data_IF_671590666728
#
_entry.id   IF_671590666728
#
_cell.length_a   1.000
_cell.length_b   1.000
_cell.length_c   1.000
_cell.angle_alpha   90.00
_cell.angle_beta   90.00
_cell.angle_gamma   90.00
#
_symmetry.space_group_name_H-M   'P 1'
#
loop_
_entity.id
_entity.type
_entity.pdbx_description
1 polymer ?
#
# COMPACT_ATOMS: atom_id res chain seq x y z
N UNK A 1 6.48 -3.14 -6.18
CA UNK A 1 5.22 -2.03 -6.21
C UNK A 1 5.81 -0.67 -5.75
N UNK A 2 5.89 0.19 -6.86
CA UNK A 2 7.12 1.47 -5.24
C UNK A 2 6.23 2.91 -6.78
N UNK A 3 5.93 3.66 -5.80
CA UNK A 3 4.89 5.17 -6.78
C UNK A 3 6.16 5.82 -7.11
N UNK A 4 6.66 6.25 -8.83
CA UNK A 4 7.56 6.48 -8.87
C UNK A 4 7.81 7.65 -8.78
N UNK A 5 8.11 8.69 -7.93
CA UNK A 5 8.54 9.84 -7.43
C UNK A 5 9.51 9.91 -7.13
N UNK A 6 9.90 11.14 -7.99
CA UNK A 6 11.61 11.24 -7.77
C UNK A 6 12.27 12.99 -7.83
N UNK A 7 13.03 13.28 -7.09
CA UNK A 7 14.43 13.27 -7.80
C UNK A 7 15.64 12.59 -7.12
N UNK A 8 16.18 12.21 -5.51
CA UNK A 8 16.89 11.81 -4.59
C UNK A 8 17.07 10.48 -4.22
N UNK A 9 16.22 9.65 -5.03
CA UNK A 9 16.31 8.06 -4.24
C UNK A 9 16.04 7.26 -5.23
N UNK A 10 16.70 7.40 -6.98
CA UNK A 10 16.91 6.57 -8.01
C UNK A 10 18.38 5.76 -7.69
N UNK A 11 19.13 6.47 -7.54
CA UNK A 11 20.66 5.54 -7.29
C UNK A 11 20.31 4.29 -6.24
N UNK A 12 20.58 4.85 -5.22
CA UNK A 12 20.36 3.80 -4.10
C UNK A 12 19.69 3.34 -3.60
N UNK A 13 18.40 3.44 -4.52
CA UNK A 13 17.16 2.19 -4.68
C UNK A 13 17.61 1.28 -5.76
N UNK A 14 17.82 1.61 -6.58
CA UNK A 14 18.03 0.97 -7.95
C UNK A 14 19.48 0.00 -7.64
N UNK A 15 20.38 0.61 -6.87
CA UNK A 15 21.42 -0.58 -6.65
C UNK A 15 21.00 -1.54 -5.77
N UNK A 16 19.97 -0.93 -4.66
CA UNK A 16 19.73 -1.99 -3.69
C UNK A 16 18.59 -3.25 -4.58
N UNK A 17 17.87 -2.61 -5.55
CA UNK A 17 17.19 -3.28 -6.25
C UNK A 17 17.71 -4.51 -7.28
N UNK A 18 18.85 -3.74 -7.41
CA UNK A 18 19.81 -4.85 -8.61
C UNK A 18 20.44 -5.74 -7.78
N UNK A 19 20.60 -5.50 -6.37
CA UNK A 19 21.29 -6.76 -5.84
C UNK A 19 20.42 -7.77 -5.20
N UNK A 20 19.31 -7.52 -4.81
CA UNK A 20 18.35 -8.26 -4.46
C UNK A 20 17.88 -9.26 -5.67
N UNK A 21 18.10 -8.99 -6.92
CA UNK A 21 17.78 -9.77 -7.88
C UNK A 21 16.12 -9.29 -8.43
N UNK A 22 15.91 -8.00 -7.76
CA UNK A 22 14.14 -7.51 -8.20
C UNK A 22 14.10 -6.47 -9.01
N UNK A 23 13.51 -7.74 -10.39
CA UNK A 23 13.20 -7.16 -11.20
C UNK A 23 12.41 -5.71 -11.41
N UNK A 24 12.49 -3.97 -11.33
CA UNK A 24 11.93 -3.29 -11.65
C UNK A 24 10.96 -3.73 -12.80
N UNK A 25 9.58 -3.54 -12.66
CA UNK A 25 8.79 -3.78 -13.04
C UNK A 25 8.68 -2.14 -14.06
N UNK A 26 8.79 -2.18 -15.40
CA UNK A 26 8.53 -0.76 -16.21
C UNK A 26 6.78 -0.08 -16.00
N UNK A 27 6.68 0.70 -14.82
CA UNK A 27 5.31 1.64 -15.16
C UNK A 27 5.13 2.58 -15.18
N UNK A 28 3.87 2.72 -15.97
CA UNK A 28 4.25 4.41 -16.51
C UNK A 28 3.80 5.34 -15.69
N UNK A 29 4.74 6.24 -15.35
CA UNK A 29 4.83 7.39 -13.95
C UNK A 29 3.38 7.91 -14.55
N UNK A 30 2.18 8.46 -13.90
CA UNK A 30 0.71 8.76 -13.65
C UNK A 30 -0.28 7.76 -13.83
N UNK A 31 0.20 7.01 -13.32
CA UNK A 31 -1.22 5.58 -13.22
C UNK A 31 -1.18 5.01 -11.80
N UNK A 32 -1.63 6.14 -10.84
CA UNK A 32 -1.71 5.79 -9.83
C UNK A 32 -2.92 4.32 -9.56
N UNK A 33 -4.05 4.73 -10.40
CA UNK A 33 -5.21 4.04 -10.81
C UNK A 33 -4.85 2.37 -11.03
N UNK A 34 -3.33 2.12 -11.90
CA UNK A 34 -3.07 0.74 -12.09
C UNK A 34 -2.21 0.22 -10.32
N UNK A 35 -1.99 1.08 -9.40
CA UNK A 35 -1.26 0.29 -8.44
C UNK A 35 -2.10 -0.08 -7.57
N UNK A 36 -2.31 -1.99 -7.08
CA UNK A 36 -3.14 -2.85 -6.79
C UNK A 36 -3.08 -2.30 -5.61
N UNK A 37 -2.42 -1.40 -4.52
CA UNK A 37 -2.41 -1.12 -3.40
C UNK A 37 -3.21 -0.08 -2.81
N UNK A 38 -3.56 0.91 -3.87
CA UNK A 38 -4.44 1.60 -3.78
C UNK A 38 -5.69 0.99 -3.91
N UNK A 39 -6.10 -0.10 -4.10
CA UNK A 39 -7.67 -0.53 -4.59
C UNK A 39 -7.54 -1.39 -2.82
N UNK A 40 -6.39 -1.71 -2.46
CA UNK A 40 -6.67 -2.77 -1.37
C UNK A 40 -6.75 -1.42 -0.15
N UNK A 41 -6.25 -0.36 -0.16
CA UNK A 41 -6.27 0.95 0.90
C UNK A 41 -7.50 1.34 0.74
N UNK A 42 -8.21 1.34 -0.37
CA UNK A 42 -9.95 1.65 -0.22
C UNK A 42 -10.57 0.81 0.03
N UNK A 43 -10.65 -0.47 -0.39
CA UNK A 43 -11.26 -1.72 0.27
C UNK A 43 -11.20 -1.53 1.97
N UNK A 44 -9.85 -1.33 2.04
CA UNK A 44 -9.65 -1.70 3.97
C UNK A 44 -10.61 -0.52 4.28
N UNK A 45 -10.76 0.64 3.62
CA UNK A 45 -11.11 2.27 3.99
C UNK A 45 -12.68 2.18 3.97
N UNK A 46 -13.45 1.65 3.25
CA UNK A 46 -14.73 0.91 3.19
C UNK A 46 -15.03 -0.23 4.33
N UNK A 47 -14.34 -0.86 4.44
CA UNK A 47 -14.64 -1.99 5.45
C UNK A 47 -14.57 -2.13 6.46
N UNK A 48 -14.00 -0.32 6.98
CA UNK A 48 -13.49 0.18 7.87
C UNK A 48 -14.64 1.25 8.77
N UNK A 49 -15.22 1.81 7.34
CA UNK A 49 -16.39 2.77 7.12
C UNK A 49 -18.08 2.17 7.67
N UNK A 50 -17.78 0.84 7.19
CA UNK A 50 -19.18 -0.04 8.07
C UNK A 50 -18.79 -0.66 8.98
N UNK A 51 -17.50 -1.05 10.14
CA UNK A 51 -17.72 -1.67 10.82
C UNK A 51 -18.43 -1.21 11.89
N UNK A 52 -18.77 -2.29 12.92
CA UNK A 52 -20.05 -2.03 13.97
C UNK A 52 -19.59 -2.69 14.90
N UNK A 53 -19.06 -1.99 16.35
CA UNK A 53 -18.87 -0.54 16.66
C UNK A 53 -17.86 0.31 15.92
N UNK A 54 -17.63 1.11 15.59
CA UNK A 54 -16.85 2.03 14.87
C UNK A 54 -15.66 2.11 16.09
N UNK A 55 -14.18 1.99 15.40
CA UNK A 55 -12.82 2.18 16.52
C UNK A 55 -13.08 3.72 16.79
N UNK A 56 -12.95 3.51 18.66
CA UNK A 56 -12.89 4.55 18.82
C UNK A 56 -11.72 5.35 19.18
N UNK A 57 -10.80 4.82 19.64
CA UNK A 57 -9.61 4.50 20.17
C UNK A 57 -8.33 4.05 18.68
N UNK A 58 -7.12 4.77 18.98
CA UNK A 58 -5.92 4.21 18.03
C UNK A 58 -5.91 2.77 17.81
N UNK A 59 -5.70 2.18 19.62
CA UNK A 59 -5.67 0.69 19.30
C UNK A 59 -6.62 -0.06 19.03
N UNK A 60 -8.05 0.47 18.87
CA UNK A 60 -9.10 -0.33 18.54
C UNK A 60 -8.83 0.15 16.78
N UNK A 61 -8.36 1.19 16.27
CA UNK A 61 -8.81 1.08 15.04
C UNK A 61 -7.38 0.45 14.17
N UNK A 62 -6.30 0.02 15.33
CA UNK A 62 -4.95 -0.67 14.11
C UNK A 62 -5.61 -2.19 14.74
N UNK A 63 -6.50 -2.72 15.70
CA UNK A 63 -6.89 -3.84 15.79
C UNK A 63 -7.48 -4.19 14.37
N UNK A 64 -8.38 -3.40 14.30
CA UNK A 64 -9.86 -3.30 13.53
C UNK A 64 -9.36 -3.33 11.52
N UNK A 65 -7.83 -2.20 11.71
CA UNK A 65 -7.12 -2.58 10.40
C UNK A 65 -6.35 -4.05 9.78
N UNK A 66 -5.45 -4.73 11.12
CA UNK A 66 -5.27 -6.20 11.26
C UNK A 66 -6.14 -6.80 11.09
N UNK A 67 -7.70 -6.97 11.51
CA UNK A 67 -8.06 -7.87 10.92
C UNK A 67 -9.28 -7.88 9.76
N UNK A 68 -9.09 -6.54 9.14
CA UNK A 68 -9.60 -6.27 7.84
C UNK A 68 -8.44 -6.78 7.01
N UNK A 69 -7.24 -6.56 7.34
CA UNK A 69 -6.02 -6.96 6.54
C UNK A 69 -6.37 -8.49 5.92
N UNK A 70 -6.78 -9.03 7.42
CA UNK A 70 -6.56 -10.43 7.27
C UNK A 70 -7.60 -11.47 6.43
N UNK A 71 -8.60 -10.58 6.27
CA UNK A 71 -9.98 -10.83 5.71
C UNK A 71 -9.75 -10.50 3.99
N UNK A 72 -8.95 -10.24 4.06
CA UNK A 72 -8.66 -9.20 2.19
C UNK A 72 -8.36 -10.58 1.35
N UNK A 73 -9.13 -11.04 0.51
CA UNK A 73 -9.50 -12.72 0.02
C UNK A 73 -7.73 -12.42 -0.86
#
# INVERSE_FOLDING_TARGET
MDDNACPYRENIVDEYLQSEDITRMDWPAYAPDLNPIEHVWDMLDRRIAVRQPPPTCLPELRRALLDEWCNIP
#
